data_IF_877477685088
#
_entry.id   IF_877477685088
#
_cell.length_a   1.000
_cell.length_b   1.000
_cell.length_c   1.000
_cell.angle_alpha   90.00
_cell.angle_beta   90.00
_cell.angle_gamma   90.00
#
_symmetry.space_group_name_H-M   'P 1'
#
loop_
_entity.id
_entity.type
_entity.pdbx_description
1 polymer ?
#
# COMPACT_ATOMS: atom_id res chain seq x y z
N UNK A 1 -10.67 13.98 -1.55
CA UNK A 1 -10.02 14.48 -0.62
C UNK A 1 -10.72 15.39 0.10
N UNK A 2 -10.48 16.69 -0.26
CA UNK A 2 -10.94 17.97 0.27
C UNK A 2 -12.04 18.49 0.72
N UNK A 3 -12.79 17.59 0.92
CA UNK A 3 -14.22 17.31 1.52
C UNK A 3 -14.47 16.70 3.22
N UNK A 4 -13.54 15.47 3.00
CA UNK A 4 -13.26 14.60 4.09
C UNK A 4 -12.29 15.79 5.35
N UNK A 5 -11.32 15.98 4.55
CA UNK A 5 -9.77 16.90 5.35
C UNK A 5 -11.09 18.31 6.14
N UNK A 6 -11.85 18.34 5.62
CA UNK A 6 -12.43 19.63 6.57
C UNK A 6 -13.58 18.96 7.77
N UNK A 7 -13.54 17.67 8.33
CA UNK A 7 -14.18 17.06 9.01
C UNK A 7 -12.99 16.30 9.66
N UNK A 8 -12.04 16.36 9.32
CA UNK A 8 -10.79 15.73 10.33
C UNK A 8 -10.23 16.89 11.66
N UNK A 9 -9.95 16.04 12.59
CA UNK A 9 -9.73 16.83 13.63
C UNK A 9 -7.86 17.36 13.09
N UNK A 10 -7.51 18.42 13.17
CA UNK A 10 -6.11 18.42 12.98
C UNK A 10 -4.99 18.09 14.13
N UNK A 11 -4.35 17.65 13.82
CA UNK A 11 -3.09 17.77 14.88
C UNK A 11 -2.31 18.58 14.64
N UNK A 12 -1.46 19.47 15.09
CA UNK A 12 -0.29 20.69 15.14
C UNK A 12 0.63 19.74 15.06
N UNK A 13 1.73 20.21 14.04
CA UNK A 13 3.04 19.99 13.96
C UNK A 13 3.67 21.45 14.63
N UNK A 14 4.17 20.46 16.35
CA UNK A 14 4.91 21.99 17.18
C UNK A 14 6.04 21.52 17.46
N UNK A 15 6.60 22.02 17.73
CA UNK A 15 8.56 22.02 18.06
C UNK A 15 8.89 20.55 18.58
N UNK A 16 7.86 20.39 19.79
CA UNK A 16 8.17 18.73 20.60
C UNK A 16 8.12 17.71 19.12
N UNK A 17 6.87 17.99 18.48
CA UNK A 17 7.02 16.64 17.55
C UNK A 17 8.05 16.63 15.91
N UNK A 18 8.48 18.36 16.00
CA UNK A 18 9.45 18.49 15.12
C UNK A 18 10.68 17.74 15.59
N UNK A 19 11.45 18.19 17.15
CA UNK A 19 12.48 17.35 17.63
C UNK A 19 12.16 15.81 17.03
N UNK A 20 11.16 15.60 17.41
CA UNK A 20 10.89 13.65 17.21
C UNK A 20 11.15 13.29 16.30
N UNK A 21 10.18 14.25 15.19
CA UNK A 21 10.71 13.81 13.68
C UNK A 21 11.92 13.83 13.33
N UNK A 22 12.26 14.94 13.63
CA UNK A 22 13.98 14.47 12.77
C UNK A 22 14.83 13.62 13.90
N UNK A 23 14.85 13.53 14.74
CA UNK A 23 15.05 11.75 15.83
C UNK A 23 14.95 10.56 14.39
N UNK A 24 13.41 10.42 14.17
CA UNK A 24 13.16 9.33 13.37
C UNK A 24 13.18 9.40 12.06
N UNK A 25 13.54 10.62 11.05
CA UNK A 25 14.38 10.83 10.10
C UNK A 25 15.99 10.32 10.01
N UNK A 26 16.74 10.60 11.45
CA UNK A 26 17.62 10.65 11.50
C UNK A 26 18.12 8.81 11.47
N UNK A 27 16.93 8.46 12.30
CA UNK A 27 17.05 6.52 12.50
C UNK A 27 16.75 5.90 11.59
N UNK A 28 15.62 6.31 10.42
CA UNK A 28 15.12 5.70 9.27
C UNK A 28 16.10 5.94 7.70
N UNK A 29 17.32 7.32 8.04
CA UNK A 29 17.79 7.46 7.16
C UNK A 29 16.88 8.12 5.93
N UNK A 30 15.81 8.65 6.18
CA UNK A 30 15.05 9.44 5.04
C UNK A 30 14.81 10.67 5.39
N UNK A 31 14.35 11.65 4.39
CA UNK A 31 13.94 12.73 4.86
C UNK A 31 12.43 13.16 4.55
N UNK A 32 11.88 12.12 4.15
CA UNK A 32 10.18 12.30 4.69
C UNK A 32 9.20 12.98 5.70
N UNK A 33 9.58 13.94 5.65
CA UNK A 33 8.72 14.46 7.32
C UNK A 33 7.34 14.68 7.19
N UNK A 34 6.61 14.37 6.22
CA UNK A 34 5.21 14.17 6.29
C UNK A 34 4.68 12.68 6.92
N UNK A 35 5.36 11.62 6.05
CA UNK A 35 5.30 10.96 6.57
C UNK A 35 5.95 9.96 7.91
N UNK A 36 6.91 10.53 8.15
CA UNK A 36 7.34 10.47 9.68
C UNK A 36 6.86 11.23 10.62
N UNK A 37 5.91 12.24 10.66
CA UNK A 37 4.94 12.86 11.68
C UNK A 37 3.49 12.23 11.38
N UNK A 38 3.00 11.65 10.21
CA UNK A 38 2.45 10.52 10.52
C UNK A 38 2.49 9.57 10.73
N UNK A 39 3.52 8.75 10.70
CA UNK A 39 3.59 7.33 11.64
C UNK A 39 3.76 7.84 12.99
N UNK A 40 4.83 9.06 13.72
CA UNK A 40 4.56 9.63 15.33
C UNK A 40 2.91 10.08 15.67
N UNK A 41 2.68 10.52 14.67
CA UNK A 41 1.14 10.90 14.95
C UNK A 41 0.46 9.33 15.36
N UNK A 42 0.57 8.26 14.62
CA UNK A 42 -0.42 7.18 14.85
C UNK A 42 0.07 6.42 16.28
N UNK A 43 1.66 6.54 16.37
CA UNK A 43 2.32 5.84 17.84
C UNK A 43 1.49 6.96 18.90
N UNK A 44 1.62 7.94 18.39
CA UNK A 44 1.02 9.11 19.87
C UNK A 44 -0.55 9.23 20.01
N UNK A 45 -1.26 8.76 19.04
CA UNK A 45 -2.74 8.42 19.25
C UNK A 45 -3.56 7.39 19.50
N UNK A 46 -2.61 5.97 19.40
CA UNK A 46 -2.80 4.76 18.94
C UNK A 46 -3.79 4.93 17.75
N UNK A 47 -4.01 5.25 16.86
CA UNK A 47 -4.58 5.61 15.70
C UNK A 47 -4.41 4.71 14.39
N UNK A 48 -5.10 4.31 13.18
CA UNK A 48 -4.79 3.71 12.49
C UNK A 48 -4.66 4.37 11.35
N UNK A 49 -3.03 4.41 10.11
CA UNK A 49 -2.75 5.48 9.17
C UNK A 49 -3.74 4.67 8.14
N UNK A 50 -4.29 5.71 7.52
CA UNK A 50 -5.10 5.13 6.23
C UNK A 50 -4.14 5.74 4.87
N UNK A 51 -3.50 5.11 4.11
CA UNK A 51 -2.72 5.07 3.34
C UNK A 51 -2.96 4.14 1.69
N UNK A 52 -3.29 4.75 0.95
CA UNK A 52 -3.00 4.32 -0.57
C UNK A 52 -1.58 3.57 -0.99
N UNK A 53 -0.80 3.77 -0.10
CA UNK A 53 1.03 3.26 -0.30
C UNK A 53 1.32 3.12 0.86
N UNK A 54 0.93 1.75 0.97
CA UNK A 54 1.51 0.73 2.76
C UNK A 54 2.88 0.78 3.05
N UNK A 55 4.01 1.02 2.06
CA UNK A 55 4.97 0.98 1.89
C UNK A 55 6.16 1.74 2.60
N UNK A 56 6.07 3.31 1.77
CA UNK A 56 6.07 4.37 2.42
C UNK A 56 6.17 4.58 4.36
N UNK A 57 4.79 4.09 4.16
CA UNK A 57 4.68 4.45 6.09
C UNK A 57 5.33 3.68 6.30
N UNK A 58 5.25 2.30 6.15
CA UNK A 58 6.01 0.43 6.98
C UNK A 58 7.48 0.97 6.84
N UNK A 59 8.38 1.28 6.02
CA UNK A 59 9.57 1.74 6.07
C UNK A 59 10.30 2.25 6.69
N UNK A 60 9.46 3.64 7.54
CA UNK A 60 9.59 4.26 8.30
C UNK A 60 9.52 3.93 9.80
N UNK A 61 7.99 3.26 9.66
CA UNK A 61 7.45 2.48 11.02
C UNK A 61 8.41 1.07 11.70
N UNK A 62 9.38 1.04 10.34
CA UNK A 62 9.94 0.00 11.28
C UNK A 62 11.42 0.24 12.04
N UNK A 63 11.12 1.42 12.12
CA UNK A 63 11.88 2.21 13.40
C UNK A 63 11.80 2.50 14.29
N UNK A 64 10.71 2.20 14.73
CA UNK A 64 10.12 2.29 16.05
C UNK A 64 9.23 1.26 16.56
N UNK A 65 9.22 1.00 18.17
CA UNK A 65 9.14 -0.37 18.80
C UNK A 65 7.81 -0.76 18.80
N UNK A 66 7.12 0.77 18.96
CA UNK A 66 5.16 0.33 18.77
C UNK A 66 4.56 0.09 17.53
N UNK A 67 4.45 -0.90 16.76
CA UNK A 67 4.35 -0.83 15.11
C UNK A 67 2.84 0.13 15.13
N UNK A 68 2.85 0.41 14.02
CA UNK A 68 1.90 1.12 13.35
C UNK A 68 0.37 0.24 12.93
N UNK A 69 -0.57 0.68 13.53
CA UNK A 69 -1.77 -0.48 12.48
C UNK A 69 -1.67 0.45 11.12
N UNK A 70 -2.06 -0.32 9.85
CA UNK A 70 -2.36 0.11 8.52
C UNK A 70 -3.74 -0.10 7.94
N UNK A 71 -4.31 0.76 6.94
CA UNK A 71 -5.47 0.36 6.17
C UNK A 71 -5.02 0.85 5.02
N UNK A 72 -5.14 -0.33 3.87
CA UNK A 72 -4.65 0.43 2.64
C UNK A 72 -5.96 0.64 1.83
N UNK A 73 -5.84 1.85 1.18
CA UNK A 73 -6.96 2.10 0.50
C UNK A 73 -6.48 2.53 -1.24
N UNK A 74 -7.39 1.15 -1.77
CA UNK A 74 -7.05 1.03 -3.14
C UNK A 74 -8.07 1.78 -3.91
N UNK A 75 -8.02 1.79 -5.29
CA UNK A 75 -8.99 2.54 -6.02
C UNK A 75 -9.44 1.47 -6.95
N UNK A 76 -10.43 1.16 -7.22
CA UNK A 76 -11.49 0.48 -7.68
C UNK A 76 -11.60 0.40 -9.27
N UNK A 77 -10.51 -0.50 -9.66
CA UNK A 77 -10.16 -0.47 -11.29
C UNK A 77 -11.55 -1.14 -11.87
N UNK A 78 -12.14 -0.30 -12.89
CA UNK A 78 -12.97 -0.67 -13.52
C UNK A 78 -12.72 -2.51 -13.68
N UNK A 79 -13.88 -3.33 -13.74
CA UNK A 79 -13.73 -4.31 -14.36
C UNK A 79 -13.64 -4.20 -15.61
N UNK A 80 -13.09 -4.95 -16.93
CA UNK A 80 -13.26 -4.85 -18.27
C UNK A 80 -14.09 -6.10 -18.21
N UNK A 81 -15.49 -5.72 -19.03
CA UNK A 81 -16.52 -6.18 -19.75
C UNK A 81 -15.55 -7.35 -20.30
N UNK A 82 -16.92 -8.85 -20.02
CA UNK A 82 -16.39 -10.11 -20.94
C UNK A 82 -15.88 -9.19 -22.30
N UNK A 83 -14.60 -10.15 -22.19
CA UNK A 83 -13.75 -10.21 -23.65
C UNK A 83 -14.69 -10.97 -24.11
N UNK A 84 -15.52 -10.65 -25.73
CA UNK A 84 -16.62 -11.79 -25.95
C UNK A 84 -15.49 -12.42 -26.84
N UNK A 85 -15.91 -13.76 -27.54
CA UNK A 85 -15.29 -15.04 -28.00
C UNK A 85 -14.41 -14.33 -29.20
N UNK A 86 -12.94 -14.49 -28.80
CA UNK A 86 -12.13 -14.55 -29.99
C UNK A 86 -12.70 -15.50 -31.00
N UNK A 87 -12.97 -15.21 -32.48
CA UNK A 87 -13.17 -15.54 -33.33
C UNK A 87 -12.11 -16.42 -34.35
N UNK A 88 -11.80 -17.48 -34.16
CA UNK A 88 -11.04 -18.50 -34.65
C UNK A 88 -10.70 -18.04 -35.73
N UNK A 89 -9.55 -18.32 -36.11
CA UNK A 89 -8.59 -18.38 -37.42
C UNK A 89 -8.08 -19.77 -37.20
N UNK A 90 -8.04 -20.84 -37.56
CA UNK A 90 -8.07 -21.88 -37.52
C UNK A 90 -6.71 -22.39 -38.70
N UNK A 91 -5.53 -23.20 -37.99
CA UNK A 91 -4.88 -23.68 -39.03
C UNK A 91 -4.93 -25.08 -38.54
N UNK A 92 -5.30 -25.86 -39.60
CA UNK A 92 -5.61 -27.76 -39.40
C UNK A 92 -3.99 -27.88 -39.56
N UNK A 93 -3.28 -28.92 -38.63
CA UNK A 93 -2.36 -29.05 -39.10
C UNK A 93 -2.28 -30.98 -38.57
N UNK A 94 -2.58 -32.27 -39.14
CA UNK A 94 -2.98 -33.35 -39.09
C UNK A 94 -1.77 -33.86 -38.23
N UNK A 95 -2.06 -35.10 -37.55
CA UNK A 95 -0.97 -36.07 -36.75
C UNK A 95 -0.45 -35.97 -35.88
N UNK A 96 -0.32 -37.36 -34.93
CA UNK A 96 0.15 -37.84 -34.02
C UNK A 96 -0.50 -38.17 -32.78
N UNK A 97 -1.14 -39.04 -32.54
CA UNK A 97 -1.85 -39.86 -31.06
C UNK A 97 -0.68 -40.27 -30.77
N UNK A 98 -0.72 -39.96 -29.33
CA UNK A 98 0.59 -40.25 -28.48
C UNK A 98 -0.27 -40.96 -27.06
N UNK A 99 -0.78 -42.00 -26.61
CA UNK A 99 -1.42 -42.33 -25.59
C UNK A 99 -0.12 -42.21 -24.70
N UNK A 100 0.00 -42.18 -23.27
CA UNK A 100 0.58 -42.25 -22.34
C UNK A 100 -0.02 -42.42 -21.10
N UNK A 101 0.09 -43.50 -20.51
CA UNK A 101 -1.01 -43.91 -19.68
C UNK A 101 -0.16 -43.65 -18.29
N UNK A 102 -0.32 -43.69 -17.10
CA UNK A 102 0.37 -43.19 -15.91
C UNK A 102 0.83 -44.11 -15.62
N UNK A 103 2.54 -43.81 -14.80
CA UNK A 103 2.97 -44.73 -13.42
C UNK A 103 3.09 -44.89 -12.45
N UNK A 104 2.31 -45.15 -11.67
CA UNK A 104 2.61 -45.37 -10.38
C UNK A 104 2.39 -44.65 -9.31
#
# INVERSE_FOLDING_TARGET
MARLVKVCEVVPFDEVAAKRVGALLGASATSDVVDAMVVLTAIRTRFTVVTSDPGDISEIAAFVHDGVPLITVGHRVPRAGPSGPALGSGRLHRGGVEVGIPHA
#
